data_IF_348051588302
#
_entry.id   IF_348051588302
#
_cell.length_a   1.000
_cell.length_b   1.000
_cell.length_c   1.000
_cell.angle_alpha   90.00
_cell.angle_beta   90.00
_cell.angle_gamma   90.00
#
_symmetry.space_group_name_H-M   'P 1'
#
loop_
_entity.id
_entity.type
_entity.pdbx_description
1 polymer ?
#
# COMPACT_ATOMS: atom_id res chain seq x y z
N UNK A 1 3.22 0.39 2.91
CA UNK A 1 4.31 1.52 4.09
C UNK A 1 5.22 0.61 4.40
N UNK A 2 4.87 0.15 6.00
CA UNK A 2 5.72 -0.51 6.79
C UNK A 2 6.77 -1.78 6.38
N UNK A 3 6.52 -2.45 5.20
CA UNK A 3 7.79 -2.90 4.43
C UNK A 3 8.37 -1.96 3.80
N UNK A 4 8.68 -0.99 3.31
CA UNK A 4 9.43 0.32 2.62
C UNK A 4 10.00 0.82 3.73
N UNK A 5 9.42 1.01 4.89
CA UNK A 5 9.85 1.75 5.85
C UNK A 5 10.96 0.60 6.54
N UNK A 6 10.72 -0.16 6.49
CA UNK A 6 11.48 -1.42 7.55
C UNK A 6 12.56 -1.35 6.16
N UNK A 7 12.93 -1.80 4.91
CA UNK A 7 13.92 -1.83 4.25
C UNK A 7 14.81 -0.52 3.85
N UNK A 8 14.56 0.65 4.41
CA UNK A 8 15.08 1.96 4.45
C UNK A 8 15.93 1.54 6.01
N UNK A 9 15.54 1.16 6.53
CA UNK A 9 16.15 1.38 8.08
C UNK A 9 17.39 -0.08 7.86
N UNK A 10 17.06 -1.29 7.17
CA UNK A 10 17.70 -2.31 7.50
C UNK A 10 17.97 -3.01 6.20
N UNK A 11 17.62 -2.33 4.43
CA UNK A 11 18.30 -2.85 3.91
C UNK A 11 19.58 -2.21 3.09
N UNK A 12 20.97 -2.97 3.02
CA UNK A 12 22.12 -2.29 3.06
C UNK A 12 21.94 -1.91 1.27
N UNK A 13 21.37 -3.04 0.59
CA UNK A 13 21.37 -2.73 -0.85
C UNK A 13 20.17 -1.39 -1.51
N UNK A 14 19.29 -1.64 -0.74
CA UNK A 14 18.57 -0.46 -1.40
C UNK A 14 18.99 1.24 -0.44
N UNK A 15 19.67 1.05 -0.01
CA UNK A 15 20.39 2.25 0.65
C UNK A 15 21.49 2.52 -0.17
N UNK A 16 22.53 1.50 -0.61
CA UNK A 16 23.53 1.97 -1.33
C UNK A 16 23.08 2.36 -2.74
N UNK A 17 21.63 1.72 -2.94
CA UNK A 17 20.83 2.00 -4.34
C UNK A 17 19.98 3.36 -4.02
N UNK A 18 19.93 3.73 -3.53
CA UNK A 18 19.92 4.96 -3.34
C UNK A 18 20.77 6.15 -3.25
N UNK A 19 21.57 5.79 -2.27
CA UNK A 19 22.99 6.92 -2.02
C UNK A 19 23.69 7.08 -4.02
N UNK A 20 23.19 5.91 -4.56
CA UNK A 20 24.23 6.22 -5.99
C UNK A 20 23.27 7.08 -6.99
N UNK A 21 22.02 6.77 -6.63
CA UNK A 21 21.18 8.16 -7.43
C UNK A 21 20.69 9.25 -6.75
N UNK A 22 20.82 9.56 -5.47
CA UNK A 22 20.43 10.81 -4.89
C UNK A 22 21.92 11.24 -3.86
N UNK A 23 22.82 10.70 -4.13
CA UNK A 23 24.12 11.48 -3.29
C UNK A 23 24.17 10.76 -2.00
N UNK A 24 24.99 11.36 -0.90
CA UNK A 24 24.92 11.06 0.10
C UNK A 24 23.52 10.94 1.25
N UNK A 25 23.22 9.79 1.44
CA UNK A 25 21.91 10.14 2.13
C UNK A 25 22.00 9.58 3.98
N UNK A 26 22.62 9.13 4.41
CA UNK A 26 23.18 8.97 5.70
C UNK A 26 23.39 10.08 6.65
N UNK A 27 22.49 9.44 7.66
CA UNK A 27 22.49 10.54 8.69
C UNK A 27 23.88 10.59 9.82
N UNK A 28 23.78 11.07 11.18
CA UNK A 28 25.16 11.13 11.93
C UNK A 28 25.44 9.18 12.65
N UNK A 29 23.92 8.20 12.35
CA UNK A 29 24.13 6.77 13.10
C UNK A 29 24.18 6.30 12.19
N UNK A 30 24.33 6.56 10.60
CA UNK A 30 24.55 5.31 9.80
C UNK A 30 23.09 5.15 9.13
N UNK A 31 21.94 5.48 9.26
CA UNK A 31 20.67 5.75 8.58
C UNK A 31 20.59 6.28 7.64
N UNK A 32 19.36 6.05 6.61
CA UNK A 32 19.20 7.10 5.69
C UNK A 32 18.16 8.29 6.25
N UNK A 33 18.40 9.51 6.16
CA UNK A 33 17.95 10.47 6.45
C UNK A 33 16.79 11.12 4.95
N UNK A 34 15.77 10.75 5.79
CA UNK A 34 14.52 10.77 5.08
C UNK A 34 13.86 11.99 4.29
N UNK A 35 14.27 13.00 5.73
CA UNK A 35 14.05 14.47 5.42
C UNK A 35 14.87 14.96 4.28
N UNK A 36 16.15 14.33 4.18
CA UNK A 36 17.28 14.93 3.17
C UNK A 36 16.40 14.37 1.67
N UNK A 37 16.69 13.02 1.61
CA UNK A 37 16.14 12.46 0.34
C UNK A 37 14.70 12.98 -0.12
N UNK A 38 13.58 13.62 0.94
CA UNK A 38 12.50 14.44 0.35
C UNK A 38 12.64 16.08 -0.01
N UNK A 39 13.79 16.33 0.84
CA UNK A 39 14.23 17.70 0.09
C UNK A 39 14.65 17.24 -1.33
N UNK A 40 15.75 16.51 -1.82
CA UNK A 40 16.13 16.39 -3.10
C UNK A 40 14.75 15.93 -4.21
N UNK A 41 14.01 15.08 -3.74
CA UNK A 41 13.12 14.60 -4.58
C UNK A 41 11.83 15.34 -5.07
N UNK A 42 11.13 16.36 -3.69
CA UNK A 42 9.95 17.14 -4.09
C UNK A 42 10.09 17.76 -4.71
N UNK A 43 11.50 18.51 -5.50
CA UNK A 43 11.71 19.80 -6.16
C UNK A 43 12.13 19.36 -7.60
N UNK A 44 11.76 17.59 -7.93
CA UNK A 44 12.28 17.22 -8.65
C UNK A 44 11.41 15.98 -9.35
N UNK A 45 10.01 16.07 -10.43
CA UNK A 45 9.51 15.12 -10.72
C UNK A 45 10.00 13.94 -11.31
N UNK A 46 11.33 14.20 -12.18
CA UNK A 46 11.70 13.35 -11.93
C UNK A 46 12.46 12.00 -11.01
N UNK A 47 13.34 12.76 -10.31
CA UNK A 47 13.51 11.75 -9.50
C UNK A 47 12.91 11.72 -8.23
N UNK A 48 11.74 12.10 -8.16
CA UNK A 48 10.53 11.80 -7.47
C UNK A 48 10.07 10.09 -8.21
N UNK A 49 9.65 10.40 -9.41
CA UNK A 49 9.41 9.32 -10.56
C UNK A 49 10.59 7.74 -10.14
N UNK A 50 12.02 8.14 -10.27
CA UNK A 50 12.97 7.83 -10.26
C UNK A 50 13.04 7.02 -8.50
N UNK A 51 12.72 7.57 -7.40
CA UNK A 51 12.44 7.10 -6.02
C UNK A 51 11.23 5.82 -6.09
N UNK A 52 10.40 6.30 -6.84
CA UNK A 52 8.93 5.69 -6.33
C UNK A 52 9.53 4.55 -7.43
N UNK A 53 10.18 4.27 -7.95
CA UNK A 53 10.45 3.28 -9.04
C UNK A 53 11.22 2.19 -8.47
N UNK A 54 12.37 3.00 -7.61
CA UNK A 54 13.58 1.89 -6.59
C UNK A 54 13.10 1.64 -5.66
N UNK A 55 12.05 2.26 -4.87
CA UNK A 55 11.10 1.99 -3.56
C UNK A 55 10.31 0.99 -4.51
N UNK A 56 9.23 1.05 -5.23
CA UNK A 56 8.05 0.14 -5.50
C UNK A 56 8.75 -1.52 -5.76
N UNK A 57 10.33 -1.44 -6.70
CA UNK A 57 11.21 -2.99 -7.02
C UNK A 57 11.69 -3.50 -5.83
N UNK A 58 12.49 -2.65 -4.89
CA UNK A 58 13.06 -3.01 -3.88
C UNK A 58 11.35 -4.01 -2.22
N UNK A 59 10.48 -2.92 -2.59
CA UNK A 59 9.21 -3.41 -1.47
C UNK A 59 8.49 -4.65 -2.32
N UNK A 60 8.42 -4.85 -3.78
CA UNK A 60 7.79 -6.08 -4.64
C UNK A 60 8.59 -7.25 -4.22
N UNK A 61 10.54 -6.93 -4.47
CA UNK A 61 11.21 -7.95 -3.78
C UNK A 61 11.21 -8.52 -2.29
N UNK A 62 10.94 -7.51 -1.82
CA UNK A 62 10.35 -7.90 -0.39
C UNK A 62 9.34 -8.58 -0.19
N UNK A 63 8.22 -8.05 -0.24
CA UNK A 63 7.08 -8.79 -0.62
C UNK A 63 7.04 -10.06 -0.58
N UNK A 64 7.41 -10.83 -1.62
CA UNK A 64 7.92 -12.34 -2.27
C UNK A 64 8.75 -13.16 -1.15
N UNK A 65 9.66 -12.12 -1.05
CA UNK A 65 10.71 -12.75 0.21
C UNK A 65 9.28 -13.16 1.69
N UNK A 66 9.02 -12.20 1.96
CA UNK A 66 7.99 -12.21 3.17
C UNK A 66 6.43 -13.52 2.76
N UNK A 67 6.65 -13.49 1.65
CA UNK A 67 4.98 -14.44 1.24
C UNK A 67 5.92 -16.12 1.20
N UNK A 68 7.11 -16.17 0.57
CA UNK A 68 7.93 -17.60 0.77
C UNK A 68 8.15 -17.81 2.23
N UNK A 69 7.87 -16.71 2.97
CA UNK A 69 8.45 -17.04 4.13
C UNK A 69 7.62 -17.81 5.14
N UNK A 70 6.05 -17.31 4.69
CA UNK A 70 4.84 -17.80 5.44
C UNK A 70 4.36 -19.02 4.86
N UNK A 71 4.49 -19.21 3.65
CA UNK A 71 4.81 -20.52 2.55
C UNK A 71 5.48 -21.47 3.69
N UNK A 72 6.61 -21.37 3.83
CA UNK A 72 7.63 -22.42 4.77
C UNK A 72 7.30 -22.53 6.17
N UNK A 73 6.45 -21.17 6.60
CA UNK A 73 6.07 -21.43 7.96
C UNK A 73 4.39 -22.43 8.03
N UNK A 74 3.91 -22.60 6.62
CA UNK A 74 2.64 -22.99 6.94
C UNK A 74 1.50 -22.34 7.35
N UNK A 75 1.48 -20.86 7.39
CA UNK A 75 0.99 -19.47 7.67
C UNK A 75 -0.62 -20.00 6.85
N UNK A 76 -1.44 -20.07 7.86
CA UNK A 76 -3.01 -20.34 6.63
C UNK A 76 -3.55 -18.91 5.98
N UNK A 77 -2.74 -18.14 6.21
CA UNK A 77 -3.16 -16.73 5.25
C UNK A 77 -1.99 -15.88 5.42
N UNK A 78 -1.85 -14.94 4.42
CA UNK A 78 -0.94 -13.88 4.41
C UNK A 78 -1.86 -12.60 3.26
N UNK A 79 -2.18 -11.68 4.12
CA UNK A 79 -2.73 -10.65 3.66
C UNK A 79 -1.61 -9.67 3.51
N UNK A 80 -1.57 -8.59 1.64
CA UNK A 80 -1.06 -7.45 1.86
C UNK A 80 -1.43 -6.02 1.70
N UNK A 81 -1.32 -5.75 2.36
CA UNK A 81 -2.23 -4.13 2.39
C UNK A 81 -1.33 -2.90 1.90
N UNK A 82 -1.85 -2.47 0.64
CA UNK A 82 -1.07 -2.17 -0.50
C UNK A 82 -1.78 -0.78 -1.10
N UNK A 83 -1.73 0.29 -1.07
CA UNK A 83 -2.45 1.45 -2.05
C UNK A 83 -1.84 1.30 -3.69
N UNK A 84 -0.86 0.93 -3.78
CA UNK A 84 -0.66 0.55 -4.96
C UNK A 84 -0.30 -0.90 -5.57
N UNK A 85 -1.23 -1.29 -5.14
CA UNK A 85 -1.23 -3.10 -5.12
C UNK A 85 -1.52 -3.53 -7.06
N UNK A 86 -2.13 -2.66 -7.37
CA UNK A 86 -2.49 -2.93 -8.24
C UNK A 86 -1.19 -2.48 -9.66
N UNK A 87 -1.28 -0.99 -9.54
CA UNK A 87 -0.25 -0.71 -10.11
C UNK A 87 1.35 -1.02 -10.37
N UNK A 88 1.73 -2.07 -9.19
CA UNK A 88 2.88 -3.00 -8.59
C UNK A 88 3.16 -3.88 -9.04
N UNK A 89 2.11 -4.31 -9.46
CA UNK A 89 2.11 -6.05 -10.40
C UNK A 89 1.98 -6.65 -8.78
N UNK A 90 1.54 -6.53 -7.40
CA UNK A 90 2.02 -7.39 -6.44
C UNK A 90 0.14 -7.93 -6.21
N UNK A 91 -0.65 -7.64 -7.11
CA UNK A 91 -2.07 -8.07 -7.31
C UNK A 91 -2.05 -9.69 -7.63
N UNK A 92 -0.92 -10.01 -8.60
CA UNK A 92 -0.24 -11.07 -9.16
C UNK A 92 -0.01 -12.42 -8.71
N UNK A 93 0.37 -12.15 -7.01
CA UNK A 93 0.80 -12.63 -5.83
C UNK A 93 -0.10 -13.02 -5.19
N UNK A 94 -1.75 -12.69 -5.19
CA UNK A 94 -2.50 -12.87 -4.53
C UNK A 94 -3.67 -13.62 -5.45
N UNK A 95 -3.71 -14.30 -4.32
CA UNK A 95 -4.99 -15.43 -4.63
C UNK A 95 -6.76 -14.85 -4.90
N UNK A 96 -6.99 -13.79 -4.13
CA UNK A 96 -8.22 -12.91 -4.39
C UNK A 96 -7.77 -11.38 -3.81
N UNK A 97 -8.15 -10.59 -4.47
CA UNK A 97 -7.58 -8.93 -4.36
C UNK A 97 -8.92 -8.66 -4.05
N UNK A 98 -8.82 -7.49 -2.94
CA UNK A 98 -10.02 -6.69 -2.43
C UNK A 98 -10.07 -5.15 -2.04
N UNK A 99 -10.46 -4.59 -3.02
CA UNK A 99 -11.18 -3.09 -2.64
C UNK A 99 -11.46 -2.54 -1.77
N UNK A 100 -11.79 -2.03 -0.61
CA UNK A 100 -12.06 -1.74 0.28
C UNK A 100 -12.07 0.22 0.05
N UNK A 101 -13.52 0.40 -0.33
CA UNK A 101 -13.80 1.74 -1.16
C UNK A 101 -14.85 2.24 -0.07
N UNK A 102 -14.83 3.84 0.03
CA UNK A 102 -15.72 4.90 0.81
C UNK A 102 -16.05 5.59 -0.26
N UNK A 103 -17.20 6.44 0.20
CA UNK A 103 -17.62 7.59 -0.63
C UNK A 103 -16.08 8.67 -0.09
N UNK A 104 -15.64 9.87 -1.18
CA UNK A 104 -15.14 10.58 -1.07
C UNK A 104 -14.76 11.70 0.32
N UNK A 105 -16.41 11.57 0.43
CA UNK A 105 -16.15 13.38 1.71
C UNK A 105 -16.15 12.22 3.48
N UNK A 106 -16.09 10.85 2.93
CA UNK A 106 -15.71 9.94 4.01
C UNK A 106 -14.17 9.89 4.38
N UNK A 107 -13.72 9.57 3.27
CA UNK A 107 -12.10 9.51 2.80
C UNK A 107 -12.18 10.54 3.15
N UNK A 108 -12.32 12.11 3.31
CA UNK A 108 -11.41 13.63 3.15
C UNK A 108 -11.66 13.36 4.38
N UNK A 109 -13.13 13.26 5.54
CA UNK A 109 -13.10 13.58 6.76
C UNK A 109 -11.97 12.84 8.06
N UNK A 110 -11.92 11.13 7.13
CA UNK A 110 -11.07 10.91 7.88
C UNK A 110 -9.57 10.70 7.41
N UNK A 111 -8.91 11.27 6.21
CA UNK A 111 -7.76 11.89 6.16
C UNK A 111 -7.55 13.34 6.85
N UNK A 112 -8.56 13.83 7.49
CA UNK A 112 -8.30 15.23 7.95
C UNK A 112 -8.08 15.11 10.00
N UNK A 113 -9.06 13.99 10.23
CA UNK A 113 -9.03 13.49 11.23
C UNK A 113 -7.59 12.58 12.29
N UNK A 114 -6.84 12.02 10.81
CA UNK A 114 -6.10 11.05 11.49
C UNK A 114 -4.62 11.83 10.87
N UNK A 115 -4.79 13.24 10.25
CA UNK A 115 -3.42 13.71 9.78
C UNK A 115 -3.24 15.01 10.58
N UNK A 116 -4.50 15.72 10.66
CA UNK A 116 -4.52 17.26 11.20
C UNK A 116 -4.41 18.08 9.90
N UNK A 117 -4.24 17.38 8.80
CA UNK A 117 -4.89 18.57 7.70
C UNK A 117 -5.87 19.41 7.12
N UNK A 118 -5.64 20.08 6.15
CA UNK A 118 -6.62 21.16 5.71
C UNK A 118 -7.65 20.59 4.81
N UNK A 119 -9.16 20.68 4.58
CA UNK A 119 -10.13 20.07 3.98
C UNK A 119 -10.18 20.17 2.30
N UNK A 120 -9.55 21.26 2.17
CA UNK A 120 -8.84 21.69 0.52
C UNK A 120 -7.29 20.58 0.26
N UNK A 121 -6.25 20.40 0.98
CA UNK A 121 -5.11 18.99 1.32
C UNK A 121 -6.10 17.69 1.26
N UNK A 122 -6.62 17.25 1.53
CA UNK A 122 -7.06 16.26 1.99
C UNK A 122 -8.45 15.91 0.96
N UNK A 123 -8.82 17.01 0.60
CA UNK A 123 -9.60 16.75 -0.84
C UNK A 123 -8.53 16.74 -2.46
N UNK A 124 -7.69 16.97 -2.18
CA UNK A 124 -6.42 17.12 -3.58
C UNK A 124 -5.64 15.43 -3.56
N UNK A 125 -5.62 14.74 -2.16
CA UNK A 125 -5.24 13.27 -2.19
C UNK A 125 -5.80 12.84 -2.35
N UNK A 126 -7.50 12.76 -2.18
CA UNK A 126 -8.80 11.71 -2.67
C UNK A 126 -8.68 12.28 -3.96
N UNK A 127 -8.98 13.08 -4.49
CA UNK A 127 -8.62 13.22 -5.98
C UNK A 127 -7.97 12.73 -6.73
N UNK A 128 -6.35 12.38 -6.43
CA UNK A 128 -5.46 12.01 -6.88
C UNK A 128 -5.47 10.52 -7.30
N UNK A 129 -6.22 9.74 -5.69
CA UNK A 129 -6.34 8.53 -6.01
C UNK A 129 -7.17 7.85 -6.99
N UNK A 130 -7.22 7.10 -7.74
CA UNK A 130 -7.94 5.81 -8.86
C UNK A 130 -9.29 5.86 -8.47
N UNK A 131 -10.28 5.73 -9.23
CA UNK A 131 -11.72 5.83 -9.50
C UNK A 131 -12.02 4.73 -8.52
N UNK A 132 -13.43 4.58 -7.92
CA UNK A 132 -13.96 3.43 -7.44
C UNK A 132 -14.29 2.42 -8.78
N UNK A 133 -14.53 2.82 -9.89
CA UNK A 133 -14.87 2.16 -11.17
C UNK A 133 -13.15 1.41 -11.46
N UNK A 134 -12.56 1.77 -11.34
CA UNK A 134 -10.91 1.35 -11.25
C UNK A 134 -10.86 0.22 -10.93
N UNK A 135 -11.26 0.84 -9.11
CA UNK A 135 -10.58 -0.56 -8.22
C UNK A 135 -12.26 -2.21 -8.40
N UNK A 136 -13.01 -1.58 -8.83
CA UNK A 136 -14.27 -2.33 -8.93
C UNK A 136 -13.53 -3.72 -10.09
N UNK A 137 -13.10 -3.32 -11.00
CA UNK A 137 -13.19 -3.86 -12.41
C UNK A 137 -11.62 -4.13 -12.49
N UNK A 138 -10.85 -4.19 -11.59
CA UNK A 138 -9.29 -4.37 -11.20
C UNK A 138 -9.32 -5.94 -9.97
N UNK A 139 -10.18 -5.71 -9.41
CA UNK A 139 -10.43 -6.40 -7.80
C UNK A 139 -11.54 -7.29 -8.07
N UNK A 140 -11.23 -8.97 -7.19
CA UNK A 140 -12.23 -9.50 -7.37
C UNK A 140 -13.22 -9.61 -6.25
N UNK A 141 -13.20 -8.57 -5.21
CA UNK A 141 -13.78 -8.23 -4.17
C UNK A 141 -14.33 -6.88 -4.21
N UNK A 142 -15.47 -6.63 -3.52
CA UNK A 142 -15.42 -4.93 -3.17
C UNK A 142 -16.22 -5.01 -1.32
N UNK A 143 -15.71 -4.16 -0.86
CA UNK A 143 -16.49 -3.94 0.35
C UNK A 143 -16.40 -2.51 0.60
N UNK A 144 -17.46 -2.25 0.66
CA UNK A 144 -17.89 -0.69 1.19
C UNK A 144 -17.84 -0.18 2.47
N UNK A 145 -17.03 0.61 2.68
CA UNK A 145 -16.40 1.18 4.41
C UNK A 145 -17.80 2.47 4.41
N UNK A 146 -18.90 2.85 4.64
CA UNK A 146 -19.64 3.91 4.41
C UNK A 146 -19.58 4.57 5.56
N UNK A 147 -18.90 4.15 6.25
CA UNK A 147 -18.70 4.60 7.66
C UNK A 147 -19.90 4.42 8.90
N UNK A 148 -20.22 2.88 8.31
CA UNK A 148 -21.27 2.50 9.62
C UNK A 148 -19.98 1.97 10.82
N UNK A 149 -20.10 1.56 11.71
CA UNK A 149 -19.33 1.05 13.12
C UNK A 149 -18.83 -0.17 12.87
N UNK A 150 -17.48 0.16 13.50
CA UNK A 150 -15.99 -0.92 13.10
C UNK A 150 -16.74 -2.34 12.98
N UNK A 151 -17.49 -2.53 14.07
CA UNK A 151 -17.90 -3.88 14.58
C UNK A 151 -18.48 -4.60 12.95
N UNK A 152 -19.55 -3.53 12.18
CA UNK A 152 -20.25 -4.12 11.57
C UNK A 152 -19.46 -4.03 9.92
N UNK A 153 -18.07 -3.84 9.56
CA UNK A 153 -17.50 -3.27 8.58
C UNK A 153 -16.24 -4.64 9.25
N UNK A 154 -16.12 -4.96 10.09
CA UNK A 154 -15.68 -5.96 10.71
C UNK A 154 -16.56 -7.31 10.12
N UNK A 155 -17.63 -7.72 10.92
CA UNK A 155 -18.36 -8.84 10.08
C UNK A 155 -18.25 -8.94 8.78
N UNK A 156 -18.26 -8.00 8.12
CA UNK A 156 -18.16 -7.93 6.73
C UNK A 156 -16.90 -8.69 6.08
N UNK A 157 -16.01 -8.25 6.75
CA UNK A 157 -14.61 -8.48 6.09
C UNK A 157 -14.48 -10.26 6.54
N UNK A 158 -15.05 -10.26 8.24
CA UNK A 158 -14.87 -11.44 8.47
C UNK A 158 -15.83 -12.47 7.33
N UNK A 159 -16.15 -11.82 7.05
CA UNK A 159 -17.67 -13.74 5.74
C UNK A 159 -17.44 -13.54 4.86
N UNK A 160 -16.65 -12.51 4.65
CA UNK A 160 -16.07 -12.30 2.69
C UNK A 160 -15.22 -13.38 3.29
N UNK A 161 -13.70 -12.77 3.72
CA UNK A 161 -12.09 -14.08 4.69
C UNK A 161 -12.93 -15.52 4.17
N UNK A 162 -14.29 -15.48 5.21
CA UNK A 162 -14.87 -17.27 5.47
C UNK A 162 -14.90 -17.90 3.77
N UNK A 163 -15.75 -17.09 3.12
CA UNK A 163 -16.70 -17.18 1.54
C UNK A 163 -15.24 -17.96 1.05
N UNK A 164 -13.94 -16.45 0.76
CA UNK A 164 -12.83 -16.89 -0.12
C UNK A 164 -11.89 -17.97 0.38
N UNK A 165 -11.94 -18.12 1.85
CA UNK A 165 -10.91 -19.85 2.32
C UNK A 165 -11.75 -20.97 2.37
N UNK A 166 -13.18 -20.98 1.93
CA UNK A 166 -14.05 -22.30 1.85
C UNK A 166 -13.96 -22.67 0.46
N UNK A 167 -13.82 -21.79 -0.52
CA UNK A 167 -13.56 -21.72 -1.96
C UNK A 167 -15.08 -21.89 -2.65
N UNK A 168 -15.99 -21.38 -1.46
CA UNK A 168 -17.76 -21.33 -1.57
C UNK A 168 -18.02 -19.81 -2.91
N UNK A 169 -17.17 -19.24 -3.43
CA UNK A 169 -17.24 -17.82 -4.59
C UNK A 169 -16.31 -18.13 -5.56
N UNK A 170 -16.97 -18.72 -6.70
CA UNK A 170 -16.79 -18.46 -7.88
C UNK A 170 -16.27 -16.88 -7.95
N UNK A 171 -15.01 -16.67 -8.49
CA UNK A 171 -13.69 -15.78 -8.74
C UNK A 171 -14.55 -14.57 -9.68
N UNK A 172 -15.78 -14.70 -10.17
CA UNK A 172 -16.87 -13.64 -10.99
C UNK A 172 -18.17 -13.06 -10.72
N UNK A 173 -18.70 -13.25 -9.69
CA UNK A 173 -20.33 -13.21 -8.90
C UNK A 173 -20.24 -12.05 -7.83
N UNK A 174 -19.62 -10.81 -7.85
CA UNK A 174 -20.55 -9.45 -7.59
C UNK A 174 -20.40 -8.41 -8.54
#
# INVERSE_FOLDING_TARGET
DAVYHNLLEQDEKLQEALERQFGPLRDKNGAIDRKKLGAIVFQDPEKLELLNHVAQRATVVKTRQLIGECEQQNCPLAAIDAIALLESGLNQLCHATIAVLAPPEVRVRRIMNREGISEEYAWSRVRAQKSEEFFSKNCDYVLQNNGTAPEEFRGQVQALLQRILSGTVDLKEV
#
